data_IF_325740288568
#
_entry.id   IF_325740288568
#
_cell.length_a   1.000
_cell.length_b   1.000
_cell.length_c   1.000
_cell.angle_alpha   90.00
_cell.angle_beta   90.00
_cell.angle_gamma   90.00
#
_symmetry.space_group_name_H-M   'P 1'
#
loop_
_entity.id
_entity.type
_entity.pdbx_description
1 polymer ?
#
# COMPACT_ATOMS: atom_id res chain seq x y z
N UNK A 1 -13.11 -2.05 -6.23
CA UNK A 1 -13.72 -2.25 -4.31
C UNK A 1 -13.09 -3.61 -4.01
N UNK A 2 -13.22 -4.62 -5.03
CA UNK A 2 -12.53 -6.20 -4.69
C UNK A 2 -10.87 -6.17 -4.76
N UNK A 3 -10.06 -5.43 -5.84
CA UNK A 3 -8.79 -5.39 -5.82
C UNK A 3 -8.11 -4.67 -4.56
N UNK A 4 -8.81 -3.50 -3.62
CA UNK A 4 -8.64 -3.19 -2.44
C UNK A 4 -8.24 -4.08 -1.36
N UNK A 5 -9.84 -5.02 -1.67
CA UNK A 5 -9.87 -5.77 -0.71
C UNK A 5 -8.60 -7.22 -0.47
N UNK A 6 -8.70 -7.55 -1.95
CA UNK A 6 -7.62 -8.20 -2.17
C UNK A 6 -5.83 -7.48 -2.19
N UNK A 7 -5.88 -6.76 -2.42
CA UNK A 7 -4.74 -6.15 -1.91
C UNK A 7 -4.27 -6.09 -0.73
N UNK A 8 -5.07 -5.55 0.02
CA UNK A 8 -5.03 -5.15 1.91
C UNK A 8 -4.85 -6.81 2.30
N UNK A 9 -5.78 -7.93 1.80
CA UNK A 9 -5.78 -8.98 2.28
C UNK A 9 -4.25 -9.51 2.37
N UNK A 10 -3.60 -9.20 1.06
CA UNK A 10 -2.63 -10.04 0.23
C UNK A 10 -1.00 -9.68 1.22
N UNK A 11 -1.13 -7.79 1.43
CA UNK A 11 -0.51 -6.68 2.13
C UNK A 11 -0.84 -7.47 3.93
N UNK A 12 -1.64 -7.46 4.44
CA UNK A 12 -1.30 -7.98 5.58
C UNK A 12 -1.19 -9.53 5.87
N UNK A 13 -0.94 -10.52 4.98
CA UNK A 13 -0.88 -11.78 5.10
C UNK A 13 0.95 -11.71 4.60
N UNK A 14 1.36 -11.06 4.24
CA UNK A 14 2.55 -11.62 3.94
C UNK A 14 3.62 -10.29 4.84
N UNK A 15 2.74 -9.04 5.19
CA UNK A 15 3.88 -8.24 6.21
C UNK A 15 3.94 -9.39 7.52
N UNK A 16 2.97 -10.19 7.83
CA UNK A 16 2.93 -11.20 8.83
C UNK A 16 3.84 -12.33 8.81
N UNK A 17 4.22 -12.86 7.41
CA UNK A 17 5.24 -13.79 6.88
C UNK A 17 6.38 -13.31 6.91
N UNK A 18 6.66 -12.41 6.66
CA UNK A 18 7.93 -11.56 7.05
C UNK A 18 8.33 -11.34 8.23
N UNK A 19 7.48 -10.49 9.28
CA UNK A 19 7.11 -10.86 10.87
C UNK A 19 7.74 -12.21 11.07
N UNK A 20 6.95 -12.99 11.40
CA UNK A 20 7.66 -14.55 11.52
C UNK A 20 8.86 -14.87 11.18
N UNK A 21 9.41 -14.39 9.90
CA UNK A 21 10.65 -15.28 9.39
C UNK A 21 11.90 -13.98 9.85
N UNK A 22 11.71 -13.36 10.70
CA UNK A 22 12.44 -12.18 11.85
C UNK A 22 13.43 -11.80 10.76
N UNK A 23 12.91 -11.60 9.05
CA UNK A 23 13.86 -10.32 9.07
C UNK A 23 12.73 -9.10 8.59
N UNK A 24 14.20 -7.86 8.95
CA UNK A 24 13.57 -6.28 9.17
C UNK A 24 13.32 -6.24 7.98
N UNK A 25 12.41 -6.55 7.05
CA UNK A 25 12.00 -5.90 5.36
C UNK A 25 10.70 -4.85 6.21
N UNK A 26 10.45 -3.96 5.47
CA UNK A 26 9.73 -2.76 5.37
C UNK A 26 8.96 -3.02 3.56
N UNK A 27 7.74 -3.66 4.40
CA UNK A 27 6.65 -3.99 3.23
C UNK A 27 5.74 -2.64 2.62
N UNK A 28 5.74 -2.25 1.35
CA UNK A 28 4.81 -1.62 0.91
C UNK A 28 4.29 -2.06 -0.01
N UNK A 29 2.70 -1.40 -0.02
CA UNK A 29 1.72 -1.83 -1.24
C UNK A 29 2.23 -0.70 -2.68
N UNK A 30 2.43 -1.11 -3.32
CA UNK A 30 2.47 -0.44 -5.04
C UNK A 30 1.75 0.09 -5.68
N UNK A 31 1.55 1.37 -6.14
CA UNK A 31 -0.06 1.47 -6.50
C UNK A 31 0.19 2.90 -7.69
N UNK A 32 -0.12 3.03 -8.36
CA UNK A 32 -0.38 3.96 -9.51
C UNK A 32 -0.44 5.67 -8.63
N UNK A 33 0.17 6.70 -9.19
CA UNK A 33 0.28 7.79 -8.46
C UNK A 33 -1.02 8.40 -8.87
N UNK A 34 -1.67 8.56 -9.77
CA UNK A 34 -3.14 8.74 -10.26
C UNK A 34 -3.95 7.54 -9.04
N UNK A 35 -4.03 6.22 -8.80
CA UNK A 35 -4.84 5.97 -7.86
C UNK A 35 -4.80 6.42 -6.37
N UNK A 36 -3.67 6.18 -6.18
CA UNK A 36 -3.46 7.43 -5.07
C UNK A 36 -4.13 8.58 -4.85
N UNK A 37 -4.23 9.36 -5.55
CA UNK A 37 -4.50 10.86 -5.95
C UNK A 37 -5.90 10.92 -5.45
N UNK A 38 -6.46 9.39 -5.60
CA UNK A 38 -8.12 10.03 -6.45
C UNK A 38 -8.78 8.66 -4.95
N UNK A 39 -8.80 6.98 -5.49
CA UNK A 39 -9.03 5.98 -5.16
C UNK A 39 -8.66 6.65 -3.08
N UNK A 40 -7.75 6.68 -3.00
CA UNK A 40 -6.78 6.21 -1.45
C UNK A 40 -7.05 7.79 -0.82
N UNK A 41 -7.42 8.76 -1.44
CA UNK A 41 -7.72 10.10 -1.31
C UNK A 41 -9.35 9.97 -0.20
N UNK A 42 -10.10 9.18 -0.46
CA UNK A 42 -11.31 9.17 0.15
C UNK A 42 -11.41 8.29 1.44
N UNK A 43 -12.41 9.15 2.62
CA UNK A 43 -12.16 9.42 3.63
C UNK A 43 -11.88 7.89 4.54
N UNK A 44 -13.09 7.07 3.97
CA UNK A 44 -13.45 5.85 4.23
C UNK A 44 -12.37 4.63 4.37
N UNK A 45 -11.33 4.86 2.61
CA UNK A 45 -10.23 4.16 2.83
C UNK A 45 -9.03 4.58 3.38
N UNK A 46 -8.73 6.00 3.83
CA UNK A 46 -7.75 6.57 4.71
C UNK A 46 -7.82 6.21 5.77
N UNK A 47 -9.23 5.85 6.72
CA UNK A 47 -9.09 5.19 8.08
C UNK A 47 -8.98 3.87 7.89
N UNK A 48 -8.93 3.22 7.07
CA UNK A 48 -8.75 1.48 6.77
C UNK A 48 -7.02 1.97 6.68
N UNK A 49 -6.69 2.06 5.98
CA UNK A 49 -5.08 2.28 5.65
C UNK A 49 -4.23 2.69 6.94
N UNK A 50 -4.45 3.65 7.56
CA UNK A 50 -4.31 4.19 8.66
C UNK A 50 -4.48 3.38 9.73
N UNK A 51 -5.86 2.31 10.28
CA UNK A 51 -5.44 1.49 10.88
C UNK A 51 -4.95 0.50 10.74
N UNK A 52 -4.32 -0.28 9.85
CA UNK A 52 -4.08 -1.12 9.16
C UNK A 52 -2.19 -1.11 8.89
N UNK A 53 -1.80 0.75 9.11
CA UNK A 53 -0.42 0.77 9.07
C UNK A 53 -0.07 0.34 7.55
N UNK A 54 -0.30 0.70 6.15
CA UNK A 54 -0.11 0.38 5.01
C UNK A 54 0.79 1.38 4.56
N UNK A 55 1.79 1.09 4.02
CA UNK A 55 3.00 1.71 3.49
C UNK A 55 2.94 1.31 2.27
N UNK A 56 3.18 3.04 1.48
CA UNK A 56 2.94 3.28 0.20
C UNK A 56 4.02 3.16 -0.75
N UNK A 57 4.39 2.49 -1.81
CA UNK A 57 5.07 2.93 -2.83
C UNK A 57 4.29 3.82 -3.78
N UNK A 58 4.26 4.81 -4.97
CA UNK A 58 3.41 5.33 -5.43
C UNK A 58 4.20 5.42 -7.18
N UNK A 59 3.86 4.84 -8.25
CA UNK A 59 4.57 5.46 -9.35
C UNK A 59 3.60 5.89 -10.34
N UNK A 60 4.51 6.24 -11.34
CA UNK A 60 3.77 7.14 -12.51
C UNK A 60 4.32 5.99 -13.72
N UNK A 61 2.86 5.31 -14.27
CA UNK A 61 2.92 3.70 -15.42
C UNK A 61 3.76 4.87 -16.57
N UNK A 62 2.96 5.86 -17.12
CA UNK A 62 3.31 6.69 -18.36
C UNK A 62 5.26 6.83 -18.38
N UNK A 63 6.03 7.53 -17.17
CA UNK A 63 7.21 7.81 -17.20
C UNK A 63 8.30 6.59 -16.13
N UNK A 64 7.64 5.36 -15.95
CA UNK A 64 7.87 4.09 -15.15
C UNK A 64 9.13 4.73 -14.11
N UNK A 65 8.32 5.73 -13.48
CA UNK A 65 9.11 6.23 -12.36
C UNK A 65 8.25 6.10 -10.97
N UNK A 66 9.16 5.78 -9.69
CA UNK A 66 8.77 5.88 -8.52
C UNK A 66 8.67 7.60 -8.04
N UNK A 67 7.40 7.85 -7.80
CA UNK A 67 6.94 8.96 -7.69
C UNK A 67 7.12 9.76 -6.29
N UNK A 68 6.77 8.88 -4.94
CA UNK A 68 6.96 9.15 -3.58
C UNK A 68 6.84 7.65 -3.05
N UNK A 69 7.52 7.55 -2.01
CA UNK A 69 7.58 6.69 -0.54
C UNK A 69 6.89 7.37 0.29
N UNK A 70 5.68 6.66 1.03
CA UNK A 70 4.48 6.91 1.96
C UNK A 70 4.68 6.16 3.25
N UNK A 71 5.02 6.36 4.48
CA UNK A 71 5.03 5.75 5.62
C UNK A 71 3.66 6.04 6.13
N UNK A 72 3.05 4.99 6.71
CA UNK A 72 1.88 5.20 7.96
C UNK A 72 2.46 5.49 9.32
#
# INVERSE_FOLDING_TARGET
MNDFQNALGQYLLYRDFLQFSHKDYQLYLAVKTSIFDTFFQRKSIQAVIKHHQVNFVTFNDKKEEITSWIKS
#
